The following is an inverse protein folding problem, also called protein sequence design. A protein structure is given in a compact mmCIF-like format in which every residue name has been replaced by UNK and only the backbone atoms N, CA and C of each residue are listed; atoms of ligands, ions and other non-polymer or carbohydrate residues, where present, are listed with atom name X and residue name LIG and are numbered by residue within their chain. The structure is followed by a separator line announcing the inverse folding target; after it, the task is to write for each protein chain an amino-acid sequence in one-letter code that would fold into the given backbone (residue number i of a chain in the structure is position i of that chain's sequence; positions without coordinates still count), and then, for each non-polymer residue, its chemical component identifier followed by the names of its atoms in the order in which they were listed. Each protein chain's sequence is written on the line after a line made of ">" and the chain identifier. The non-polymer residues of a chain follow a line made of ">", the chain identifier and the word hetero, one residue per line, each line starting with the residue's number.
data_IF_367958745037
#
_entry.id   IF_367958745037
#
_cell.length_a   1.000
_cell.length_b   1.000
_cell.length_c   1.000
_cell.angle_alpha   90.00
_cell.angle_beta   90.00
_cell.angle_gamma   90.00
#
_symmetry.space_group_name_H-M   'P 1'
#
loop_
_entity.id
_entity.type
_entity.pdbx_description
1 polymer ?
#
# COMPACT_ATOMS: atom_id res chain seq x y z
N UNK A 1 -80.75 -16.65 -6.08
CA UNK A 1 -80.32 -15.60 -6.15
C UNK A 1 -79.40 -14.95 -5.57
N UNK A 2 -78.46 -14.27 -5.88
CA UNK A 2 -77.38 -13.53 -5.30
C UNK A 2 -77.41 -12.28 -4.63
N UNK A 3 -77.27 -12.12 -2.99
CA UNK A 3 -76.34 -11.00 -2.83
C UNK A 3 -75.75 -11.02 -1.77
N UNK A 4 -74.20 -10.87 -1.92
CA UNK A 4 -73.07 -9.69 -2.05
C UNK A 4 -73.02 -9.19 -0.40
N UNK A 5 -71.43 -9.17 -0.31
CA UNK A 5 -70.60 -9.86 1.27
C UNK A 5 -69.72 -8.32 0.58
N UNK A 6 -69.30 -6.92 1.19
CA UNK A 6 -68.28 -6.55 1.28
C UNK A 6 -68.30 -5.31 2.49
N UNK A 7 -67.34 -5.78 3.43
CA UNK A 7 -66.56 -5.05 4.21
C UNK A 7 -67.15 -3.66 4.99
N UNK A 8 -66.41 -3.80 6.26
CA UNK A 8 -65.24 -2.75 6.71
C UNK A 8 -64.61 -2.74 7.90
N UNK A 9 -63.41 -2.67 8.42
CA UNK A 9 -62.18 -3.37 8.48
C UNK A 9 -61.44 -3.86 10.26
N UNK A 10 -60.89 -4.43 10.39
CA UNK A 10 -59.90 -4.78 11.83
C UNK A 10 -58.60 -4.01 11.47
N UNK A 11 -58.41 -2.92 11.77
CA UNK A 11 -57.03 -2.38 12.15
C UNK A 11 -56.03 -3.21 12.89
N UNK A 12 -55.20 -3.84 11.86
CA UNK A 12 -53.72 -4.32 12.54
C UNK A 12 -52.99 -3.55 12.45
N UNK A 13 -51.93 -2.88 14.05
CA UNK A 13 -51.37 -1.83 14.24
C UNK A 13 -49.89 -2.75 13.54
N UNK A 14 -49.46 -2.03 12.45
CA UNK A 14 -48.05 -2.70 11.99
C UNK A 14 -46.76 -1.92 13.19
N UNK A 15 -46.15 -2.33 13.99
CA UNK A 15 -44.89 -2.36 14.86
C UNK A 15 -44.10 -2.51 13.51
N UNK A 16 -43.62 -1.30 12.66
CA UNK A 16 -42.48 -1.03 11.65
C UNK A 16 -41.11 -0.94 12.48
N UNK A 17 -40.48 -2.02 13.05
CA UNK A 17 -39.29 -2.02 13.37
C UNK A 17 -38.40 -1.79 11.93
N UNK A 18 -37.90 -0.73 12.41
CA UNK A 18 -37.13 -0.05 11.63
C UNK A 18 -35.53 -1.18 11.77
N UNK A 19 -35.36 -1.97 11.37
CA UNK A 19 -34.08 -2.51 11.38
C UNK A 19 -32.93 -1.49 10.29
N UNK A 20 -32.86 0.05 11.10
CA UNK A 20 -31.61 0.34 10.29
C UNK A 20 -30.46 -0.44 11.18
N UNK A 21 -30.40 -1.75 10.39
CA UNK A 21 -29.12 -2.14 10.20
C UNK A 21 -28.21 -1.10 9.61
N UNK A 22 -27.52 -0.48 10.30
CA UNK A 22 -26.38 0.00 9.50
C UNK A 22 -25.47 -0.88 9.46
N UNK A 23 -25.06 -1.38 8.01
CA UNK A 23 -23.90 -2.14 7.70
C UNK A 23 -22.64 -1.25 7.89
N UNK A 24 -22.27 -1.57 9.45
CA UNK A 24 -21.28 -1.30 9.73
C UNK A 24 -19.97 -1.79 8.98
N UNK A 25 -19.39 -0.64 8.06
CA UNK A 25 -18.44 -1.64 7.36
C UNK A 25 -17.35 -1.79 8.60
N UNK A 26 -17.25 -3.40 8.05
CA UNK A 26 -16.29 -4.10 9.36
C UNK A 26 -14.77 -3.86 8.95
N UNK A 27 -14.68 -2.89 9.16
CA UNK A 27 -13.02 -2.45 8.82
C UNK A 27 -11.91 -3.30 9.61
N UNK A 28 -10.51 -4.04 8.92
CA UNK A 28 -9.83 -4.84 9.35
C UNK A 28 -9.27 -4.27 10.59
N UNK A 29 -8.89 -5.29 11.48
CA UNK A 29 -8.33 -4.98 12.95
C UNK A 29 -6.70 -4.33 12.49
N UNK A 30 -6.17 -3.19 13.50
CA UNK A 30 -4.61 -2.93 12.44
C UNK A 30 -4.03 -3.39 13.73
N UNK A 31 -4.09 -3.99 14.55
CA UNK A 31 -3.19 -4.74 15.81
C UNK A 31 -1.91 -5.32 14.85
N UNK A 32 -0.76 -4.94 15.23
CA UNK A 32 0.36 -5.70 14.89
C UNK A 32 0.41 -5.23 13.20
N UNK A 33 -0.56 -4.41 12.51
CA UNK A 33 -0.10 -4.05 11.49
C UNK A 33 0.47 -3.06 10.47
N UNK A 34 1.58 -3.23 9.68
CA UNK A 34 2.96 -2.43 9.18
C UNK A 34 1.93 -1.63 8.02
N UNK A 35 2.03 -0.06 8.45
CA UNK A 35 0.82 0.84 7.50
C UNK A 35 2.09 1.68 6.92
N UNK A 36 2.09 2.28 5.77
CA UNK A 36 2.73 2.79 5.17
C UNK A 36 2.15 4.44 4.60
N UNK A 37 2.74 5.31 5.02
CA UNK A 37 2.15 6.46 4.71
C UNK A 37 3.00 7.40 3.68
N UNK A 38 1.85 8.03 2.85
CA UNK A 38 2.15 9.01 1.52
C UNK A 38 1.68 10.18 1.77
N UNK A 39 2.15 11.30 1.40
CA UNK A 39 1.71 12.50 1.24
C UNK A 39 3.23 13.57 1.57
N UNK A 40 3.08 14.65 1.89
CA UNK A 40 4.01 15.69 1.69
C UNK A 40 4.17 16.10 2.82
N UNK A 41 5.22 15.90 3.77
CA UNK A 41 5.85 16.75 4.66
C UNK A 41 6.25 18.13 4.52
N UNK A 42 6.23 19.40 4.97
CA UNK A 42 6.58 20.29 4.71
C UNK A 42 7.01 21.47 5.73
N UNK A 43 7.75 22.40 5.52
CA UNK A 43 8.31 23.45 6.82
C UNK A 43 7.77 24.78 5.51
N UNK A 44 7.98 25.65 6.83
CA UNK A 44 7.86 27.04 6.49
C UNK A 44 8.30 28.21 7.48
N UNK A 45 8.16 29.52 7.03
CA UNK A 45 8.92 30.52 7.82
C UNK A 45 10.26 31.28 7.21
N UNK A 46 10.51 32.29 7.84
CA UNK A 46 11.41 32.87 7.31
C UNK A 46 12.67 33.55 8.05
N UNK A 47 13.99 32.94 7.31
CA UNK A 47 15.59 33.11 7.68
C UNK A 47 16.21 33.30 6.85
N UNK A 48 17.17 33.95 7.44
CA UNK A 48 18.98 34.36 6.66
C UNK A 48 17.99 35.51 5.80
N UNK A 49 16.60 35.79 5.70
CA UNK A 49 16.19 36.91 4.72
C UNK A 49 15.21 36.39 3.79
N UNK A 50 15.24 34.56 3.60
CA UNK A 50 14.53 33.87 2.66
C UNK A 50 13.23 33.38 3.15
N UNK A 51 12.12 32.62 2.10
CA UNK A 51 11.20 31.78 2.92
C UNK A 51 12.22 30.23 2.94
N UNK A 52 12.20 30.15 4.09
CA UNK A 52 12.66 28.09 4.46
C UNK A 52 12.10 27.22 3.03
N UNK A 53 10.62 27.56 3.06
CA UNK A 53 10.25 26.66 1.63
C UNK A 53 10.93 26.70 0.38
N UNK A 54 11.63 28.08 -0.07
CA UNK A 54 12.68 28.33 -1.11
C UNK A 54 13.55 26.86 -1.11
N UNK A 55 14.18 26.53 0.06
CA UNK A 55 14.83 25.51 0.16
C UNK A 55 14.60 24.30 -0.24
N UNK A 56 13.18 23.94 -0.01
CA UNK A 56 12.90 22.73 -0.80
C UNK A 56 11.26 22.92 -0.97
N UNK A 57 11.43 23.67 -2.33
CA UNK A 57 10.20 23.80 -2.69
C UNK A 57 8.95 22.82 -2.68
N UNK A 58 8.82 21.49 -3.43
CA UNK A 58 8.31 20.44 -2.78
C UNK A 58 8.03 20.14 -1.11
N UNK A 59 8.56 20.64 -0.63
CA UNK A 59 8.94 19.71 0.72
C UNK A 59 9.78 18.66 0.73
N UNK A 60 9.22 17.34 1.96
CA UNK A 60 10.19 16.26 1.38
C UNK A 60 8.81 15.02 1.30
N UNK A 61 8.39 14.29 -0.04
CA UNK A 61 7.61 13.80 -0.60
C UNK A 61 7.58 12.58 0.12
N UNK A 62 6.58 11.89 1.05
CA UNK A 62 6.54 10.60 1.00
C UNK A 62 5.74 9.99 -0.26
N UNK A 63 6.11 9.25 -0.77
CA UNK A 63 5.95 8.56 -1.74
C UNK A 63 5.28 7.09 -1.63
N UNK A 64 4.68 6.42 -2.54
CA UNK A 64 4.57 5.03 -2.22
C UNK A 64 5.77 4.08 -2.77
N UNK A 65 6.80 4.96 -3.82
CA UNK A 65 8.37 3.56 -3.24
C UNK A 65 9.69 4.46 -2.17
N UNK A 66 9.16 5.82 -1.32
CA UNK A 66 9.71 5.56 -0.19
C UNK A 66 8.37 6.19 0.93
N UNK A 67 7.82 4.98 1.56
CA UNK A 67 6.95 5.72 2.47
C UNK A 67 7.21 5.83 3.61
N UNK A 68 6.93 6.29 4.58
CA UNK A 68 6.93 6.69 6.22
C UNK A 68 6.56 5.20 6.81
N UNK A 69 6.90 4.32 7.28
CA UNK A 69 6.26 3.08 8.08
C UNK A 69 6.09 3.29 9.19
N UNK A 70 4.77 2.93 9.61
CA UNK A 70 4.21 3.49 10.56
C UNK A 70 3.56 2.02 11.41
N UNK A 71 4.37 1.65 12.04
CA UNK A 71 4.09 -0.13 13.08
C UNK A 71 3.06 -0.10 14.10
N UNK A 72 2.03 -0.62 14.29
CA UNK A 72 1.10 -0.41 14.85
C UNK A 72 1.24 -1.95 15.67
N UNK A 73 1.03 -1.42 17.19
CA UNK A 73 1.31 -2.70 18.08
C UNK A 73 0.03 -3.64 18.33
N UNK A 74 0.34 -4.91 19.04
CA UNK A 74 -0.19 -6.03 18.94
C UNK A 74 -1.22 -5.84 20.43
N UNK A 75 -1.31 -4.67 21.31
CA UNK A 75 -1.52 -4.59 22.52
C UNK A 75 -3.76 -3.95 22.09
N UNK A 76 -4.73 -3.75 22.83
CA UNK A 76 -5.47 -3.53 22.90
C UNK A 76 -6.91 -4.31 22.33
N UNK A 77 -8.19 -3.89 23.05
CA UNK A 77 -9.68 -4.53 22.89
C UNK A 77 -9.57 -4.24 20.74
N UNK A 78 -10.55 -5.19 20.41
CA UNK A 78 -10.66 -5.20 18.79
C UNK A 78 -11.60 -4.18 18.25
N UNK A 79 -12.36 -3.37 19.08
CA UNK A 79 -13.00 -2.64 18.84
C UNK A 79 -12.91 -1.09 18.96
N UNK A 80 -11.86 -0.86 19.38
CA UNK A 80 -11.17 0.27 19.94
C UNK A 80 -9.55 0.38 20.66
N UNK A 81 -8.59 -0.13 19.12
CA UNK A 81 -7.48 -0.54 19.65
C UNK A 81 -6.97 0.73 20.51
N UNK A 82 -6.54 0.67 21.21
CA UNK A 82 -5.40 1.40 21.69
C UNK A 82 -4.22 1.28 21.17
N UNK A 83 -3.94 1.92 20.00
CA UNK A 83 -3.05 2.45 19.12
C UNK A 83 -1.47 2.64 19.84
N UNK A 84 -0.55 1.96 19.63
CA UNK A 84 0.64 2.24 19.85
C UNK A 84 1.59 2.24 18.36
N UNK A 85 2.74 3.56 18.02
CA UNK A 85 3.22 3.50 16.96
C UNK A 85 4.31 4.46 17.01
N UNK A 86 5.26 3.72 15.80
CA UNK A 86 6.32 4.51 15.48
C UNK A 86 6.30 5.44 14.18
N UNK A 87 6.16 6.99 14.19
CA UNK A 87 6.01 7.55 12.77
C UNK A 87 7.50 7.68 12.59
N UNK A 88 8.28 6.90 11.86
CA UNK A 88 9.77 7.49 10.99
C UNK A 88 9.39 8.76 10.35
N UNK A 89 9.84 9.66 10.36
CA UNK A 89 10.30 10.95 9.45
C UNK A 89 11.00 9.88 8.06
N UNK A 90 11.07 9.88 6.69
CA UNK A 90 11.81 9.34 5.63
C UNK A 90 13.05 9.66 5.84
N UNK A 91 13.65 9.20 5.24
CA UNK A 91 15.23 8.94 4.90
C UNK A 91 14.90 10.27 4.04
N UNK A 92 16.74 11.12 4.31
CA UNK A 92 16.15 12.66 3.37
C UNK A 92 17.74 12.53 1.89
N UNK A 93 17.04 13.30 1.19
CA UNK A 93 17.89 13.69 -0.02
C UNK A 93 19.25 13.49 0.33
N UNK A 94 20.35 12.79 -0.18
CA UNK A 94 21.35 12.61 0.37
C UNK A 94 22.34 12.82 -0.95
N UNK A 95 21.51 12.92 -2.14
CA UNK A 95 22.39 13.09 -3.73
C UNK A 95 22.06 14.54 -4.11
N UNK A 96 23.12 15.25 -4.43
CA UNK A 96 22.72 16.45 -5.25
C UNK A 96 23.77 16.03 -6.34
N UNK A 97 23.23 16.77 -7.19
CA UNK A 97 24.50 17.00 -8.49
C UNK A 97 25.68 15.43 -8.51
N UNK A 98 24.22 14.67 -8.56
CA UNK A 98 25.09 13.01 -8.65
C UNK A 98 26.47 12.62 -7.36
N UNK A 99 26.34 13.55 -6.91
CA UNK A 99 27.33 13.35 -5.41
C UNK A 99 26.33 12.91 -4.21
N UNK A 100 26.35 11.81 -3.65
CA UNK A 100 25.92 11.10 -2.46
C UNK A 100 26.67 11.56 -1.29
N UNK A 101 25.57 12.30 -0.44
CA UNK A 101 26.32 12.92 1.42
C UNK A 101 25.64 11.94 1.95
N UNK A 102 26.77 11.68 3.08
CA UNK A 102 26.05 11.21 4.30
C UNK A 102 24.64 11.64 4.65
N UNK A 103 23.90 10.89 5.06
CA UNK A 103 22.12 11.49 5.54
C UNK A 103 22.40 11.42 7.44
N UNK A 104 21.38 11.84 7.91
CA UNK A 104 21.23 12.35 9.26
C UNK A 104 19.90 11.39 9.50
N UNK A 105 19.95 10.89 10.80
CA UNK A 105 18.96 10.00 11.23
C UNK A 105 17.77 11.42 11.55
N UNK A 106 16.67 11.12 10.87
CA UNK A 106 15.19 11.72 11.67
C UNK A 106 14.75 11.52 12.75
N UNK A 107 14.01 12.46 13.79
CA UNK A 107 13.69 11.56 15.09
C UNK A 107 12.41 10.56 15.02
N UNK A 108 11.92 9.56 15.95
CA UNK A 108 11.06 8.49 15.86
C UNK A 108 9.97 9.63 16.64
N UNK A 109 9.08 9.38 16.29
CA UNK A 109 7.54 9.97 17.23
C UNK A 109 6.89 8.98 17.34
N UNK A 110 6.83 8.61 18.93
CA UNK A 110 5.92 7.60 19.51
C UNK A 110 4.33 8.05 19.27
N UNK A 111 3.46 7.46 19.07
CA UNK A 111 2.15 7.91 18.78
C UNK A 111 1.53 6.77 19.43
N UNK A 112 0.31 7.57 20.15
CA UNK A 112 -0.55 6.41 20.86
C UNK A 112 -1.88 6.89 20.33
N UNK A 113 -3.09 6.04 20.15
CA UNK A 113 -4.42 6.80 19.79
C UNK A 113 -5.52 5.75 19.75
N UNK A 114 -6.34 5.53 18.92
CA UNK A 114 -7.54 4.51 18.49
C UNK A 114 -8.27 4.67 16.85
N UNK A 115 -8.05 3.29 16.68
CA UNK A 115 -9.50 3.24 15.33
C UNK A 115 -10.60 2.36 15.26
N UNK A 116 -11.50 3.15 15.81
CA UNK A 116 -13.03 2.94 15.24
C UNK A 116 -13.29 2.28 13.98
N UNK A 117 -12.98 0.76 14.39
CA UNK A 117 -13.76 -0.16 13.01
C UNK A 117 -15.05 0.12 12.24
N UNK A 118 -15.67 0.72 13.05
CA UNK A 118 -17.26 0.77 13.10
C UNK A 118 -17.50 1.86 12.50
N UNK A 119 -16.66 3.02 12.46
CA UNK A 119 -16.84 4.63 11.79
C UNK A 119 -15.99 4.89 11.13
N UNK A 120 -14.50 4.13 11.06
CA UNK A 120 -13.26 4.33 10.12
C UNK A 120 -12.84 5.61 10.96
N UNK A 121 -13.45 6.28 12.44
CA UNK A 121 -12.48 7.24 12.46
C UNK A 121 -11.15 6.27 13.45
N UNK A 122 -10.12 7.53 12.98
CA UNK A 122 -8.74 6.84 13.29
C UNK A 122 -7.84 8.61 13.44
N UNK A 123 -7.60 7.99 15.10
CA UNK A 123 -6.98 9.31 16.12
C UNK A 123 -6.01 8.82 16.68
N UNK A 124 -4.64 9.28 16.60
CA UNK A 124 -2.96 9.23 16.99
C UNK A 124 -2.82 10.48 17.84
N UNK A 125 -1.87 10.91 18.56
CA UNK A 125 -1.14 11.75 19.32
C UNK A 125 0.64 11.14 19.46
N UNK A 126 1.20 12.32 19.16
CA UNK A 126 2.08 11.94 19.99
C UNK A 126 2.59 13.32 20.34
N UNK A 127 4.38 12.80 21.06
CA UNK A 127 5.20 14.21 21.84
C UNK A 127 6.19 13.70 21.81
N UNK A 128 7.26 14.38 21.56
CA UNK A 128 8.97 14.72 21.94
C UNK A 128 9.20 15.33 22.87
N UNK A 129 9.75 15.52 23.94
CA UNK A 129 10.04 16.27 24.77
C UNK A 129 11.45 16.63 24.74
N UNK A 130 11.62 18.12 24.72
CA UNK A 130 13.30 18.43 24.65
C UNK A 130 13.50 19.20 23.70
N UNK A 131 14.68 19.01 22.50
CA UNK A 131 15.10 19.50 21.12
C UNK A 131 15.07 18.43 20.26
N UNK A 132 14.10 18.81 18.98
CA UNK A 132 14.22 17.18 18.10
C UNK A 132 14.99 18.25 16.44
N UNK A 133 15.63 17.91 16.14
CA UNK A 133 16.09 18.15 14.75
C UNK A 133 15.91 17.04 13.91
N UNK A 134 15.41 17.37 12.51
CA UNK A 134 15.08 16.90 11.71
C UNK A 134 15.90 17.56 10.45
N UNK A 135 16.36 16.88 9.34
CA UNK A 135 17.33 17.11 8.53
C UNK A 135 16.27 17.22 7.03
N UNK A 136 16.25 18.04 6.45
CA UNK A 136 15.79 18.22 5.31
C UNK A 136 16.25 17.05 3.98
N UNK A 137 17.76 17.15 4.19
CA UNK A 137 18.40 16.74 3.08
C UNK A 137 19.49 17.79 3.04
N UNK A 138 20.52 17.42 1.32
CA UNK A 138 21.00 18.35 0.98
C UNK A 138 20.63 19.03 0.07
N UNK A 139 20.96 20.44 -0.25
CA UNK A 139 20.60 21.36 -1.18
C UNK A 139 21.73 22.47 -1.46
N UNK A 140 21.30 22.73 -2.81
CA UNK A 140 22.61 23.57 -3.39
C UNK A 140 21.87 24.99 -2.84
N UNK A 141 22.44 25.91 -2.32
CA UNK A 141 22.36 27.13 -1.82
C UNK A 141 22.73 28.19 -2.17
N UNK A 142 22.38 28.72 -3.49
CA UNK A 142 23.33 29.65 -4.33
C UNK A 142 23.87 30.87 -3.82
N UNK A 143 23.71 30.75 -3.07
CA UNK A 143 24.51 31.74 -1.96
C UNK A 143 25.75 31.11 -1.24
N UNK A 144 25.17 29.86 -0.93
CA UNK A 144 26.29 29.25 -0.02
C UNK A 144 26.77 27.96 -0.48
N UNK A 145 26.48 27.54 -1.55
CA UNK A 145 27.04 26.39 -2.32
C UNK A 145 26.11 25.25 -1.50
N UNK A 146 26.53 23.71 -1.80
CA UNK A 146 26.07 23.12 -0.98
C UNK A 146 25.73 22.64 0.63
N UNK A 147 25.08 22.99 0.80
CA UNK A 147 24.70 22.47 2.52
C UNK A 147 23.38 21.54 2.87
N UNK A 148 23.29 20.94 3.92
CA UNK A 148 22.69 19.76 4.54
C UNK A 148 21.78 20.91 5.60
N UNK A 149 20.12 20.67 5.30
CA UNK A 149 19.44 21.61 6.07
C UNK A 149 18.79 20.86 7.05
N UNK A 150 19.10 21.57 8.01
CA UNK A 150 18.70 21.24 9.51
C UNK A 150 17.40 21.77 10.53
N UNK A 151 16.36 21.53 10.50
CA UNK A 151 15.52 22.32 11.58
C UNK A 151 14.79 22.14 13.14
N UNK A 152 15.50 22.78 13.55
CA UNK A 152 15.41 22.30 15.22
C UNK A 152 13.93 23.13 15.68
N UNK A 153 13.59 21.89 16.29
CA UNK A 153 12.04 22.60 17.28
C UNK A 153 12.02 21.95 18.90
N UNK A 154 11.83 22.74 19.36
CA UNK A 154 11.26 21.94 20.77
C UNK A 154 10.22 21.57 21.57
N UNK A 155 9.89 20.59 21.83
CA UNK A 155 8.58 20.30 22.87
C UNK A 155 8.08 19.77 21.68
N UNK A 156 7.88 19.30 20.41
CA UNK A 156 7.30 18.40 19.51
C UNK A 156 6.20 17.80 19.87
N UNK A 157 4.95 18.02 18.94
CA UNK A 157 3.58 17.60 19.48
C UNK A 157 3.00 17.34 17.84
N UNK A 158 2.34 16.52 18.15
CA UNK A 158 1.16 15.88 16.56
C UNK A 158 -0.13 15.42 17.26
N UNK A 159 -0.74 15.91 16.12
CA UNK A 159 -2.66 15.23 16.32
C UNK A 159 -2.44 14.37 15.05
N UNK A 160 -3.08 13.51 14.03
CA UNK A 160 -3.40 13.04 13.33
C UNK A 160 -4.83 11.84 13.72
N UNK A 161 -5.25 12.96 12.89
CA UNK A 161 -7.15 12.48 12.20
C UNK A 161 -6.73 12.02 11.15
N UNK A 162 -7.80 11.04 11.14
CA UNK A 162 -7.80 10.90 9.70
C UNK A 162 -9.67 9.31 9.76
N UNK A 163 -9.98 8.83 8.27
CA UNK A 163 -10.71 8.47 8.08
C UNK A 163 -10.37 7.07 7.40
N UNK A 164 -11.21 5.80 7.97
CA UNK A 164 -10.52 4.44 7.42
C UNK A 164 -11.36 4.13 6.33
N UNK A 165 -11.00 3.67 4.81
CA UNK A 165 -12.58 3.25 4.27
C UNK A 165 -11.99 1.85 3.45
N UNK A 166 -12.93 1.18 2.88
CA UNK A 166 -12.40 0.08 1.98
C UNK A 166 -12.57 0.56 0.74
N UNK A 167 -11.67 0.57 -0.09
CA UNK A 167 -11.65 0.93 -1.64
C UNK A 167 -13.13 -0.30 -2.58
N UNK A 168 -13.20 0.27 -4.00
CA UNK A 168 -14.20 -0.43 -4.64
C UNK A 168 -13.80 -2.05 -5.21
N UNK A 169 -11.99 -1.71 -5.25
CA UNK A 169 -11.06 -3.09 -4.94
C UNK A 169 -11.15 -3.91 -4.42
N UNK A 170 -11.89 -3.79 -2.63
CA UNK A 170 -11.67 -4.16 -1.62
C UNK A 170 -10.37 -3.41 -0.27
N UNK A 171 -9.32 -2.23 -1.30
CA UNK A 171 -8.26 -1.74 -0.98
C UNK A 171 -8.45 -1.12 1.06
N UNK A 172 -8.02 -1.71 1.82
CA UNK A 172 -8.07 -0.45 3.17
C UNK A 172 -6.88 0.34 2.99
N UNK A 173 -7.47 1.92 2.81
CA UNK A 173 -7.02 2.71 3.59
C UNK A 173 -6.87 3.85 4.10
N UNK A 174 -6.19 4.37 4.65
CA UNK A 174 -6.78 5.47 6.09
C UNK A 174 -5.88 7.08 5.10
N UNK A 175 -6.94 7.98 5.72
CA UNK A 175 -6.89 9.47 4.52
C UNK A 175 -7.24 10.24 5.50
N UNK A 176 -6.24 11.49 5.59
CA UNK A 176 -6.64 12.90 5.72
C UNK A 176 -6.18 14.32 4.84
N UNK A 177 -7.71 14.47 4.24
CA UNK A 177 -7.53 15.84 3.32
C UNK A 177 -6.71 16.96 4.56
N UNK A 178 -6.33 17.48 3.72
CA UNK A 178 -5.94 19.24 4.08
C UNK A 178 -4.09 18.87 4.81
N UNK A 179 -3.87 19.85 5.47
CA UNK A 179 -2.55 19.70 6.90
C UNK A 179 -2.76 19.66 8.03
N UNK A 180 -2.27 18.40 8.58
CA UNK A 180 -2.18 18.36 9.96
C UNK A 180 -0.74 19.47 10.48
N UNK A 181 -0.85 19.96 11.38
CA UNK A 181 0.16 20.91 12.34
C UNK A 181 0.84 19.79 12.92
N UNK A 182 2.11 19.93 13.18
CA UNK A 182 3.00 20.05 14.22
C UNK A 182 3.17 21.01 14.99
N UNK A 183 2.97 20.49 16.34
CA UNK A 183 3.22 21.55 16.95
C UNK A 183 4.37 21.69 18.31
N UNK A 184 4.58 23.00 18.45
CA UNK A 184 6.24 22.82 18.98
C UNK A 184 6.16 24.20 19.63
N UNK A 185 7.07 24.64 20.93
CA UNK A 185 7.50 25.36 21.60
C UNK A 185 7.96 26.55 20.38
N UNK A 186 7.22 27.74 20.42
CA UNK A 186 7.63 29.19 19.83
C UNK A 186 7.63 30.07 21.30
N UNK A 187 9.07 30.33 21.04
CA UNK A 187 9.57 31.76 22.48
C UNK A 187 10.06 32.80 21.69
N UNK A 188 10.26 34.20 22.08
CA UNK A 188 10.78 35.13 21.44
C UNK A 188 12.50 35.27 22.08
N UNK A 189 12.53 34.58 22.31
CA UNK A 189 13.68 33.75 23.29
C UNK A 189 14.98 33.14 22.58
N UNK A 190 15.89 33.66 21.98
CA UNK A 190 16.82 33.41 20.51
C UNK A 190 17.59 31.89 21.27
N UNK A 191 17.71 31.66 23.01
CA UNK A 191 18.71 30.71 23.24
C UNK A 191 17.73 29.40 23.26
N UNK A 192 16.63 29.44 24.02
CA UNK A 192 16.07 28.57 24.61
C UNK A 192 14.90 28.10 24.32
N UNK A 193 13.77 28.95 22.99
CA UNK A 193 12.63 28.35 22.18
C UNK A 193 12.16 28.81 20.80
N UNK A 194 12.88 28.91 20.06
CA UNK A 194 12.50 29.83 18.79
C UNK A 194 13.14 28.65 18.17
N UNK A 195 12.71 27.88 16.72
CA UNK A 195 12.60 26.96 16.08
C UNK A 195 13.77 27.65 15.30
N UNK A 196 14.82 26.52 14.60
CA UNK A 196 16.46 27.00 14.03
C UNK A 196 16.24 26.40 12.73
N UNK A 197 17.18 27.16 12.14
CA UNK A 197 17.44 26.27 10.98
C UNK A 197 19.01 26.39 10.87
N UNK A 198 19.59 25.03 10.74
CA UNK A 198 20.97 25.03 10.75
C UNK A 198 21.60 24.75 9.57
N UNK A 199 22.19 25.22 8.78
CA UNK A 199 23.33 24.92 7.66
C UNK A 199 24.45 24.50 7.96
N UNK A 200 24.55 22.90 7.41
CA UNK A 200 25.88 22.10 7.75
C UNK A 200 26.39 22.21 6.17
N UNK A 201 27.68 21.57 6.70
CA UNK A 201 28.77 20.89 5.40
C UNK A 201 27.97 19.64 5.16
N UNK A 202 27.71 19.10 4.19
CA UNK A 202 27.05 18.23 3.58
C UNK A 202 27.51 16.64 4.24
N UNK A 203 28.56 16.70 4.71
CA UNK A 203 29.16 15.48 5.37
C UNK A 203 28.87 15.76 6.77
N UNK A 204 28.23 16.50 7.58
CA UNK A 204 28.13 16.72 9.16
C UNK A 204 26.57 16.41 9.28
N UNK A 205 26.67 15.37 10.53
CA UNK A 205 25.24 15.48 11.48
C UNK A 205 25.42 16.27 12.30
N UNK A 206 24.49 17.03 12.71
CA UNK A 206 25.07 18.36 13.74
C UNK A 206 24.16 19.56 13.58
N UNK A 207 23.81 20.14 14.79
CA UNK A 207 23.53 21.41 14.74
C UNK A 207 24.46 22.38 15.25
N UNK A 208 25.65 22.55 14.39
CA UNK A 208 26.79 23.02 14.81
C UNK A 208 27.16 24.01 13.57
N UNK A 209 27.18 24.23 12.86
CA UNK A 209 27.31 24.96 11.69
C UNK A 209 26.79 26.85 11.98
N UNK A 210 26.13 27.32 10.58
CA UNK A 210 25.59 28.43 10.81
C UNK A 210 23.99 28.01 10.80
N UNK A 211 23.33 28.85 11.81
CA UNK A 211 22.18 29.11 12.56
C UNK A 211 21.42 30.21 12.44
N UNK A 212 19.87 30.00 11.96
CA UNK A 212 18.91 30.87 12.15
C UNK A 212 18.26 30.49 12.56
N UNK A 213 17.26 32.15 13.44
CA UNK A 213 16.10 32.02 14.28
C UNK A 213 15.00 31.57 12.69
N UNK A 214 14.25 30.70 12.97
CA UNK A 214 13.21 30.75 12.03
C UNK A 214 11.98 32.11 12.55
N UNK A 215 11.19 32.73 11.38
CA UNK A 215 10.31 33.48 11.35
C UNK A 215 9.05 32.95 11.49
N UNK A 216 7.93 33.15 12.00
CA UNK A 216 6.61 32.09 11.74
C UNK A 216 6.98 30.94 11.23
N UNK A 217 7.73 30.23 11.51
CA UNK A 217 7.55 28.66 11.53
C UNK A 217 6.24 28.06 11.79
N UNK A 218 6.28 26.94 10.43
CA UNK A 218 5.65 25.99 10.37
C UNK A 218 5.79 24.71 10.00
N UNK A 219 5.18 23.36 10.50
CA UNK A 219 5.28 21.96 10.06
C UNK A 219 4.41 21.59 10.07
N UNK A 220 4.09 21.05 8.97
CA UNK A 220 3.15 20.19 8.81
C UNK A 220 3.36 19.03 7.76
N UNK A 221 1.56 17.74 7.90
CA UNK A 221 1.72 16.78 7.01
C UNK A 221 0.29 16.80 5.80
N UNK A 222 0.74 17.11 5.05
CA UNK A 222 -0.51 17.71 4.06
C UNK A 222 -0.58 16.24 3.22
N UNK A 223 -2.47 16.24 3.48
CA UNK A 223 -3.17 15.17 1.73
C UNK A 223 -2.83 13.66 2.30
N UNK A 224 -2.30 13.44 4.25
CA UNK A 224 -1.45 12.18 3.61
C UNK A 224 -2.57 11.02 3.71
N UNK A 225 -1.99 9.64 3.27
CA UNK A 225 -2.53 8.74 3.17
C UNK A 225 -1.88 7.37 3.73
N UNK A 226 -2.43 6.71 4.72
CA UNK A 226 -2.14 5.39 4.91
C UNK A 226 -2.23 3.61 4.65
N UNK A 227 -1.98 2.43 4.02
CA UNK A 227 -2.38 1.37 3.73
C UNK A 227 -1.25 0.44 3.91
N UNK A 228 -1.50 -0.67 4.43
CA UNK A 228 -0.82 -1.90 3.94
C UNK A 228 -0.25 -1.88 2.68
N UNK A 229 0.88 -2.66 2.89
CA UNK A 229 1.48 -3.09 1.31
C UNK A 229 0.66 -3.92 0.57
N UNK A 230 1.13 -3.46 -0.99
CA UNK A 230 0.04 -4.21 -2.10
C UNK A 230 1.29 -5.04 -2.50
N UNK A 231 0.41 -5.86 -3.50
CA UNK A 231 1.90 -6.68 -4.72
C UNK A 231 0.62 -6.08 -5.84
N UNK A 232 1.23 -5.23 -6.77
CA UNK A 232 -0.02 -5.26 -8.25
C UNK A 232 1.37 -5.29 -9.52
N UNK A 233 0.85 -5.85 -10.72
CA UNK A 233 1.63 -5.84 -11.54
C UNK A 233 0.97 -6.53 -12.70
N UNK A 234 1.44 -7.65 -13.58
CA UNK A 234 1.34 -8.33 -14.67
C UNK A 234 1.64 -9.90 -14.89
N UNK A 235 0.92 -10.68 -14.72
CA UNK A 235 0.81 -12.16 -14.72
C UNK A 235 0.70 -11.97 -16.96
N UNK A 236 1.41 -12.62 -17.58
CA UNK A 236 1.68 -13.12 -18.86
C UNK A 236 1.34 -14.63 -19.36
N UNK A 237 -0.06 -14.96 -19.28
CA UNK A 237 -0.98 -15.96 -19.56
C UNK A 237 -0.31 -16.79 -21.08
N UNK A 238 0.82 -17.23 -21.24
CA UNK A 238 1.39 -17.89 -22.83
C UNK A 238 0.65 -18.05 -23.50
N UNK A 239 -0.16 -17.37 -25.10
CA UNK A 239 -0.41 -17.66 -25.67
C UNK A 239 -2.23 -17.55 -26.23
N UNK A 240 -2.40 -17.07 -24.75
CA UNK A 240 -3.95 -17.02 -24.57
C UNK A 240 -4.45 -15.59 -24.84
N UNK A 241 -5.53 -15.37 -25.86
CA UNK A 241 -6.37 -14.39 -26.89
C UNK A 241 -6.91 -13.87 -26.03
N UNK A 242 -7.72 -14.75 -24.35
CA UNK A 242 -8.34 -14.15 -23.15
C UNK A 242 -7.42 -13.88 -21.79
N UNK A 243 -6.75 -12.60 -21.66
CA UNK A 243 -5.95 -13.02 -20.61
C UNK A 243 -6.71 -13.01 -18.94
N UNK A 244 -8.33 -12.38 -18.89
CA UNK A 244 -8.99 -12.41 -18.27
C UNK A 244 -9.77 -14.01 -17.56
N UNK A 245 -8.77 -14.71 -16.62
CA UNK A 245 -8.90 -15.58 -16.41
C UNK A 245 -8.41 -15.72 -14.90
N UNK A 246 -9.12 -16.55 -13.93
CA UNK A 246 -8.85 -16.75 -12.67
C UNK A 246 -7.54 -17.14 -12.49
N UNK A 247 -6.30 -16.37 -11.81
CA UNK A 247 -4.94 -16.93 -11.08
C UNK A 247 -5.12 -16.55 -9.94
N UNK A 248 -4.53 -18.17 -9.04
CA UNK A 248 -4.11 -18.24 -7.88
C UNK A 248 -2.31 -17.73 -7.51
N UNK A 249 -2.43 -17.15 -6.44
CA UNK A 249 -1.52 -16.62 -5.84
C UNK A 249 -0.78 -17.27 -4.25
N UNK A 250 0.43 -17.91 -4.22
CA UNK A 250 0.55 -18.47 -2.75
C UNK A 250 1.27 -17.47 -2.07
N UNK A 251 1.37 -16.74 -1.40
CA UNK A 251 2.58 -15.83 -0.68
C UNK A 251 2.90 -16.52 0.32
N UNK A 252 4.17 -17.50 -0.06
CA UNK A 252 5.00 -17.99 1.19
C UNK A 252 5.82 -17.34 1.77
N UNK A 253 6.00 -17.03 3.31
CA UNK A 253 6.96 -16.37 3.94
C UNK A 253 7.39 -16.87 5.06
N UNK A 254 8.80 -16.91 5.85
CA UNK A 254 9.32 -18.02 6.49
C UNK A 254 9.17 -17.57 7.94
N UNK A 255 8.05 -16.78 8.22
CA UNK A 255 7.63 -16.22 9.81
C UNK A 255 6.15 -17.07 9.72
N UNK A 256 5.19 -17.35 9.03
CA UNK A 256 3.94 -17.32 8.53
C UNK A 256 3.56 -18.20 8.33
N UNK A 257 2.44 -18.06 7.94
CA UNK A 257 1.40 -19.36 7.14
C UNK A 257 1.31 -18.70 5.34
N UNK A 258 0.96 -19.65 4.96
CA UNK A 258 0.81 -19.10 3.16
C UNK A 258 -0.40 -18.50 3.25
N UNK A 259 -0.33 -17.03 2.55
CA UNK A 259 -1.92 -16.66 1.80
C UNK A 259 -2.02 -17.09 0.83
N UNK A 260 -2.83 -17.12 0.60
CA UNK A 260 -3.97 -17.37 -1.21
C UNK A 260 -4.85 -16.83 -0.90
N UNK A 261 -4.30 -15.82 -2.57
CA UNK A 261 -5.50 -15.20 -3.40
C UNK A 261 -5.53 -15.51 -4.37
N UNK A 262 -7.11 -15.95 -4.90
CA UNK A 262 -7.43 -15.84 -6.58
C UNK A 262 -8.02 -14.27 -6.60
N UNK A 263 -7.73 -14.04 -7.97
CA UNK A 263 -8.10 -12.96 -8.66
C UNK A 263 -8.24 -13.13 -10.15
N UNK A 264 -9.07 -12.87 -10.52
CA UNK A 264 -9.69 -12.75 -12.22
C UNK A 264 -8.51 -11.86 -13.14
N UNK A 265 -7.80 -11.83 -13.51
CA UNK A 265 -6.78 -10.78 -14.20
C UNK A 265 -7.55 -10.37 -15.31
N UNK A 266 -7.15 -8.58 -15.44
CA UNK A 266 -7.24 -7.55 -16.23
C UNK A 266 -7.31 -7.93 -17.63
N UNK A 267 -7.94 -6.84 -18.81
CA UNK A 267 -8.09 -7.75 -20.09
C UNK A 267 -6.28 -7.58 -20.93
N UNK A 268 -5.51 -7.54 -19.88
CA UNK A 268 -3.90 -7.39 -20.12
C UNK A 268 -3.11 -8.19 -19.54
N UNK A 269 -3.92 -8.72 -18.56
CA UNK A 269 -3.11 -9.60 -17.54
C UNK A 269 -2.89 -8.86 -16.26
N UNK A 270 -3.58 -7.85 -15.84
CA UNK A 270 -2.88 -6.78 -14.71
C UNK A 270 -3.90 -7.89 -13.61
N UNK A 271 -3.21 -7.67 -12.52
CA UNK A 271 -3.73 -7.57 -10.97
C UNK A 271 -3.18 -6.78 -10.00
N UNK A 272 -3.94 -7.10 -8.89
CA UNK A 272 -3.62 -6.20 -7.48
C UNK A 272 -4.03 -6.99 -6.49
N UNK A 273 -2.82 -7.14 -5.86
CA UNK A 273 -3.32 -7.55 -4.04
C UNK A 273 -3.01 -6.67 -2.94
N UNK A 274 -4.10 -6.48 -2.18
CA UNK A 274 -3.90 -5.51 -1.40
C UNK A 274 -3.69 -6.32 0.36
N UNK A 275 -3.78 -5.85 1.25
CA UNK A 275 -4.38 -5.91 2.63
C UNK A 275 -3.00 -6.80 2.85
N UNK A 276 -1.93 -6.78 2.37
CA UNK A 276 -0.70 -7.60 2.87
C UNK A 276 -0.13 -7.18 4.18
N UNK A 277 0.96 -8.37 4.57
CA UNK A 277 1.70 -7.97 5.82
C UNK A 277 3.05 -7.51 5.06
N UNK A 278 3.48 -6.64 5.67
CA UNK A 278 5.00 -6.69 5.60
C UNK A 278 6.46 -7.35 5.78
N UNK A 279 6.50 -8.42 4.82
CA UNK A 279 7.13 -9.12 4.66
C UNK A 279 7.98 -9.56 4.09
N UNK A 280 9.42 -10.38 3.23
CA UNK A 280 9.45 -11.01 2.14
C UNK A 280 8.48 -12.25 1.60
N UNK A 281 8.49 -12.43 0.83
CA UNK A 281 7.78 -13.04 -0.09
C UNK A 281 8.38 -14.27 -1.03
N UNK A 282 8.28 -15.20 -0.95
CA UNK A 282 7.97 -16.10 -2.39
C UNK A 282 6.69 -15.93 -2.64
N UNK A 283 6.50 -15.30 -4.12
CA UNK A 283 5.28 -15.38 -4.42
C UNK A 283 5.13 -16.71 -6.11
N UNK A 284 4.04 -17.73 -5.57
CA UNK A 284 4.11 -18.79 -6.02
C UNK A 284 2.75 -18.33 -6.68
N UNK A 285 2.46 -18.01 -8.32
CA UNK A 285 1.49 -17.48 -9.26
C UNK A 285 1.18 -19.15 -10.34
N UNK A 286 -0.54 -19.27 -10.31
CA UNK A 286 -0.87 -20.72 -11.02
C UNK A 286 -1.63 -20.56 -11.59
N UNK A 287 -2.21 -20.31 -12.94
CA UNK A 287 -3.41 -20.71 -13.46
C UNK A 287 -3.59 -22.00 -13.99
N UNK A 288 -5.13 -22.37 -13.92
CA UNK A 288 -5.38 -23.66 -13.85
C UNK A 288 -5.10 -24.16 -14.97
N UNK A 289 -4.66 -23.85 -16.43
CA UNK A 289 -3.66 -25.15 -17.74
C UNK A 289 -2.63 -24.10 -17.78
N UNK A 290 -2.00 -23.78 -16.83
CA UNK A 290 -0.30 -23.08 -16.78
C UNK A 290 0.35 -23.75 -15.64
N UNK A 291 1.60 -23.48 -15.77
CA UNK A 291 2.70 -24.12 -15.16
C UNK A 291 2.79 -23.09 -13.95
N UNK A 292 3.09 -23.78 -12.70
CA UNK A 292 3.23 -22.35 -11.91
C UNK A 292 4.46 -22.24 -11.52
N UNK A 293 4.83 -20.91 -11.51
CA UNK A 293 6.02 -20.24 -11.36
C UNK A 293 6.55 -19.56 -10.15
N UNK A 294 7.73 -19.52 -9.39
CA UNK A 294 8.09 -18.59 -8.57
C UNK A 294 8.77 -17.64 -8.97
N UNK A 295 8.02 -16.47 -7.97
CA UNK A 295 9.35 -14.77 -7.79
C UNK A 295 8.99 -14.31 -6.22
N UNK A 296 10.86 -14.15 -6.39
CA UNK A 296 10.45 -13.10 -4.96
C UNK A 296 10.33 -11.86 -4.75
N UNK A 297 9.21 -11.57 -3.91
CA UNK A 297 8.98 -10.41 -3.59
C UNK A 297 9.27 -9.74 -2.01
N UNK A 298 9.71 -8.48 -1.85
CA UNK A 298 10.13 -8.02 -0.77
C UNK A 298 9.25 -6.67 -0.53
N UNK A 299 7.85 -6.70 0.19
CA UNK A 299 7.04 -6.14 0.65
C UNK A 299 7.29 -5.54 1.88
N UNK A 300 8.46 -5.36 2.68
CA UNK A 300 9.38 -4.80 3.47
C UNK A 300 8.87 -3.20 4.23
N UNK A 301 9.25 -2.65 2.61
CA UNK A 301 9.83 -1.28 2.67
C UNK A 301 8.50 -0.39 2.01
N UNK A 302 8.22 -0.92 0.98
CA UNK A 302 6.96 -0.29 0.11
C UNK A 302 5.99 -2.03 -0.28
N UNK A 303 4.89 -0.88 -1.47
CA UNK A 303 3.98 -1.71 -2.05
C UNK A 303 5.23 -1.94 -3.34
N UNK A 304 4.93 -2.97 -3.96
CA UNK A 304 5.31 -3.42 -5.78
C UNK A 304 4.06 -3.16 -6.45
N UNK A 305 4.91 -2.37 -7.69
CA UNK A 305 3.64 -1.85 -8.96
C UNK A 305 4.00 -2.82 -10.21
N UNK A 306 5.05 -3.03 -10.49
CA UNK A 306 5.88 -3.64 -11.16
C UNK A 306 5.97 -5.06 -11.36
N UNK A 307 5.54 -5.73 -10.60
CA UNK A 307 5.86 -7.37 -10.79
C UNK A 307 5.24 -8.05 -12.18
N UNK A 308 5.92 -8.54 -12.28
CA UNK A 308 6.23 -9.46 -13.63
C UNK A 308 5.93 -10.90 -13.90
N UNK A 309 5.47 -11.56 -14.11
CA UNK A 309 6.05 -12.97 -14.35
C UNK A 309 4.89 -13.81 -16.04
N UNK A 310 5.44 -14.77 -16.02
CA UNK A 310 5.33 -15.61 -17.22
C UNK A 310 4.92 -16.96 -16.53
N UNK A 311 3.70 -17.57 -16.89
CA UNK A 311 3.05 -18.69 -16.71
C UNK A 311 2.93 -19.01 -18.63
N UNK A 312 3.71 -20.60 -18.17
CA UNK A 312 3.67 -21.38 -19.72
C UNK A 312 2.79 -22.15 -19.87
N UNK A 313 1.97 -22.44 -20.61
CA UNK A 313 0.85 -23.14 -21.30
C UNK A 313 1.32 -24.64 -21.45
N UNK A 314 0.11 -25.19 -20.78
CA UNK A 314 -0.16 -26.90 -21.43
C UNK A 314 -0.35 -27.88 -19.97
N UNK A 315 -0.25 -27.26 -18.65
CA UNK A 315 -0.98 -28.19 -17.55
C UNK A 315 -2.01 -28.71 -17.67
N UNK A 316 -2.76 -29.02 -18.76
CA UNK A 316 -4.52 -29.07 -18.45
C UNK A 316 -4.86 -29.48 -17.65
N UNK A 317 -4.41 -30.79 -16.88
CA UNK A 317 -5.03 -31.63 -15.66
C UNK A 317 -4.53 -30.69 -13.97
N UNK A 318 -3.96 -29.90 -14.44
CA UNK A 318 -3.69 -29.33 -13.16
C UNK A 318 -2.99 -29.59 -12.20
N UNK A 319 -2.00 -30.47 -12.13
CA UNK A 319 -0.88 -31.19 -11.72
C UNK A 319 0.26 -30.73 -11.27
N UNK A 320 0.59 -29.74 -12.25
CA UNK A 320 1.79 -28.84 -12.09
C UNK A 320 2.99 -29.65 -13.10
N UNK A 321 2.34 -30.74 -13.89
CA UNK A 321 3.62 -30.97 -15.06
C UNK A 321 2.73 -30.92 -16.78
N UNK A 322 3.61 -30.73 -17.47
CA UNK A 322 2.82 -30.93 -18.89
C UNK A 322 3.66 -32.49 -19.23
N UNK A 323 2.68 -33.26 -19.41
CA UNK A 323 2.87 -34.72 -19.69
C UNK A 323 2.13 -35.62 -20.46
N UNK A 324 1.73 -36.89 -20.36
CA UNK A 324 1.02 -37.72 -21.47
C UNK A 324 -0.43 -37.41 -20.71
N UNK A 325 -0.56 -37.08 -19.66
CA UNK A 325 -1.74 -37.06 -18.96
C UNK A 325 -2.98 -35.55 -19.42
N UNK A 326 -1.67 -34.49 -19.99
CA UNK A 326 -2.73 -33.51 -20.42
C UNK A 326 -2.85 -33.77 -22.11
N UNK A 327 -1.82 -34.33 -22.53
CA UNK A 327 -2.06 -34.92 -23.81
C UNK A 327 -3.27 -35.42 -24.26
N UNK A 328 -3.42 -36.34 -23.46
CA UNK A 328 -4.86 -37.16 -23.10
C UNK A 328 -5.94 -36.68 -23.28
N UNK A 329 -5.84 -35.54 -22.20
CA UNK A 329 -7.48 -34.91 -21.91
C UNK A 329 -7.64 -33.46 -23.74
N UNK A 330 -6.53 -33.11 -24.03
CA UNK A 330 -6.75 -32.55 -25.71
C UNK A 330 -7.14 -33.03 -26.51
N UNK A 331 -6.34 -34.83 -26.29
CA UNK A 331 -6.86 -35.39 -27.70
C UNK A 331 -8.21 -35.99 -27.32
N UNK A 332 -8.39 -35.77 -26.65
CA UNK A 332 -10.02 -36.22 -26.27
C UNK A 332 -11.36 -35.31 -26.71
N UNK A 333 -10.85 -33.58 -26.72
CA UNK A 333 -11.55 -32.56 -26.93
C UNK A 333 -11.28 -32.53 -28.44
N UNK A 334 -10.10 -33.35 -29.36
CA UNK A 334 -9.78 -32.15 -30.11
C UNK A 334 -10.51 -32.05 -31.72
N UNK A 335 -10.73 -31.06 -32.46
CA UNK A 335 -11.49 -30.14 -33.14
C UNK A 335 -13.02 -29.66 -32.51
N UNK A 336 -12.60 -29.48 -31.27
CA UNK A 336 -13.80 -29.51 -30.30
C UNK A 336 -14.11 -27.76 -30.59
N UNK A 337 -15.30 -27.29 -30.47
CA UNK A 337 -15.21 -25.41 -30.31
C UNK A 337 -16.03 -25.41 -29.19
N UNK A 338 -15.93 -23.73 -28.67
CA UNK A 338 -17.10 -23.86 -28.03
C UNK A 338 -18.68 -23.66 -28.02
N UNK A 339 -18.94 -24.39 -27.16
CA UNK A 339 -20.64 -24.93 -27.55
C UNK A 339 -20.63 -26.70 -27.84
N UNK A 340 -19.85 -27.14 -27.98
CA UNK A 340 -20.02 -28.56 -28.76
C UNK A 340 -19.78 -29.34 -27.47
N UNK A 341 -20.37 -30.85 -27.14
CA UNK A 341 -20.47 -31.56 -26.17
C UNK A 341 -18.77 -32.17 -25.49
N UNK A 342 -18.12 -31.90 -26.66
CA UNK A 342 -16.51 -32.25 -26.43
C UNK A 342 -15.40 -31.17 -26.00
N UNK A 343 -16.14 -30.09 -26.38
CA UNK A 343 -15.42 -28.70 -25.58
C UNK A 343 -14.91 -28.70 -24.11
N UNK A 344 -13.84 -28.42 -23.76
CA UNK A 344 -13.16 -28.30 -22.38
C UNK A 344 -12.41 -27.17 -22.41
N UNK A 345 -12.84 -26.09 -21.65
CA UNK A 345 -11.92 -24.68 -21.58
C UNK A 345 -10.75 -25.15 -21.23
N UNK A 346 -10.23 -26.08 -20.74
CA UNK A 346 -8.69 -26.17 -20.05
C UNK A 346 -8.22 -26.93 -21.25
N UNK A 347 -8.46 -27.65 -22.08
CA UNK A 347 -7.66 -28.03 -23.25
C UNK A 347 -7.15 -26.98 -24.63
N UNK A 348 -8.19 -25.80 -24.74
CA UNK A 348 -8.61 -24.58 -25.20
C UNK A 348 -7.10 -24.00 -24.91
N UNK A 349 -6.03 -23.75 -24.83
CA UNK A 349 -4.75 -23.49 -24.27
C UNK A 349 -4.80 -22.06 -24.45
N UNK A 350 -5.17 -21.48 -25.94
CA UNK A 350 -4.37 -20.18 -26.45
C UNK A 350 -5.88 -19.32 -26.52
N UNK A 351 -7.11 -20.09 -25.60
CA UNK A 351 -7.72 -18.98 -25.22
C UNK A 351 -8.61 -18.68 -26.55
N UNK A 352 -8.47 -19.50 -27.67
CA UNK A 352 -9.43 -18.61 -29.35
C UNK A 352 -10.60 -19.33 -29.32
N UNK A 353 -11.30 -20.18 -28.66
CA UNK A 353 -12.86 -20.63 -29.00
C UNK A 353 -12.56 -22.39 -29.03
N UNK A 354 -11.42 -22.61 -30.00
CA UNK A 354 -11.40 -23.77 -30.59
C UNK A 354 -10.31 -24.72 -30.03
N UNK A 355 -10.09 -26.29 -30.07
CA UNK A 355 -9.35 -26.91 -29.31
C UNK A 355 -8.91 -27.64 -30.68
N UNK A 356 -7.55 -27.36 -30.95
CA UNK A 356 -7.14 -27.59 -32.46
C UNK A 356 -5.26 -27.87 -32.58
N UNK A 357 -5.05 -27.73 -33.26
CA UNK A 357 -3.22 -27.85 -33.84
C UNK A 357 -2.37 -26.85 -32.71
N UNK A 358 -3.28 -25.47 -32.93
CA UNK A 358 -2.66 -24.47 -32.27
C UNK A 358 -2.55 -25.32 -31.10
N UNK A 359 -3.71 -25.67 -29.82
CA UNK A 359 -3.44 -25.75 -28.38
C UNK A 359 -1.95 -27.04 -28.22
N UNK A 360 -2.35 -27.95 -29.87
CA UNK A 360 -1.57 -29.23 -29.10
C UNK A 360 0.07 -28.82 -29.83
N UNK A 361 0.19 -27.61 -30.15
CA UNK A 361 1.83 -27.04 -31.04
C UNK A 361 2.26 -26.17 -29.41
N UNK A 362 1.30 -25.86 -28.56
CA UNK A 362 1.65 -24.92 -27.97
C UNK A 362 2.35 -26.14 -26.39
N UNK A 363 1.19 -26.85 -26.31
CA UNK A 363 1.80 -28.00 -25.48
C UNK A 363 3.22 -28.87 -25.74
N UNK A 364 2.95 -29.12 -26.70
CA UNK A 364 4.08 -29.62 -26.96
C UNK A 364 6.04 -29.01 -27.14
N UNK A 365 5.65 -27.64 -26.64
CA UNK A 365 6.56 -26.93 -26.71
C UNK A 365 7.27 -27.07 -25.31
N UNK A 366 6.29 -27.57 -24.62
CA UNK A 366 6.26 -27.50 -23.16
C UNK A 366 6.52 -29.02 -22.64
N UNK A 367 6.73 -29.70 -23.39
CA UNK A 367 5.71 -31.48 -23.28
C UNK A 367 7.74 -32.02 -22.24
N UNK A 368 7.08 -32.28 -21.15
CA UNK A 368 7.77 -32.66 -20.13
C UNK A 368 8.72 -31.61 -18.82
N UNK A 369 8.00 -30.53 -18.77
CA UNK A 369 7.83 -29.95 -17.65
C UNK A 369 7.70 -29.61 -17.05
N UNK A 370 7.71 -29.19 -15.66
CA UNK A 370 7.18 -29.44 -14.29
C UNK A 370 7.25 -27.90 -14.09
N UNK A 371 6.10 -27.49 -13.24
CA UNK A 371 5.83 -26.14 -12.60
C UNK A 371 6.90 -25.72 -11.31
N UNK A 372 6.62 -24.62 -10.92
CA UNK A 372 7.59 -24.42 -8.79
C UNK A 372 7.40 -24.72 -8.08
#
# INVERSE_FOLDING_TARGET
>A
MKKLVFYLPVSIFFALILLSGRAFADLPDLRGKTLFVTGTFRASGTALGENIAEYFPDGIELTASNPAKMVIAQSGLEDNSTLTALFPLPPNTTVVNNVTYAGCTNPSLPLTGRFNRATGAFHMTGAIAGTSVFDFGVYDASIFGIKRVLVGVKNLRVTLDGTGSIGTNGQFTIKQPGDTPFLFDISSNFFTGTPKLGLQTPSSCGFGGTTSTIKDPSLTLSNWTMAPPSLSGRVTLEACTMPAQPVTFILHHSSGGDLTKTVTLGANGEFSLYDLSAADYTVFVKGRKWLQTSTPASLLNSSISDFSTLLLAGDINDDNAIDFGDLSILLQSYNALIGDDLYREQADINCDGGIDFGDLSIMLQHYNLFGD
#
